data_IF_235881991158
#
_entry.id   IF_235881991158
#
_cell.length_a   1.000
_cell.length_b   1.000
_cell.length_c   1.000
_cell.angle_alpha   90.00
_cell.angle_beta   90.00
_cell.angle_gamma   90.00
#
_symmetry.space_group_name_H-M   'P 1'
#
loop_
_entity.id
_entity.type
_entity.pdbx_description
1 polymer ?
#
# COMPACT_ATOMS: atom_id res chain seq x y z
N UNK A 1 23.53 32.69 -3.88
CA UNK A 1 23.05 31.81 -4.34
C UNK A 1 22.64 30.71 -3.42
N UNK A 2 21.56 31.17 -2.69
CA UNK A 2 21.28 29.82 -2.19
C UNK A 2 20.89 28.68 -2.74
N UNK A 3 21.21 27.51 -2.56
CA UNK A 3 20.99 26.21 -3.04
C UNK A 3 19.21 25.27 -2.41
N UNK A 4 18.67 25.57 -3.23
CA UNK A 4 17.33 25.53 -3.34
C UNK A 4 17.34 23.84 -2.96
N UNK A 5 16.95 23.71 -1.66
CA UNK A 5 17.28 22.17 -1.12
C UNK A 5 16.31 21.85 -1.46
N UNK A 6 16.67 20.61 -2.21
CA UNK A 6 14.54 20.21 -2.98
C UNK A 6 14.10 19.63 -1.90
N UNK A 7 13.12 19.92 -1.17
CA UNK A 7 12.69 19.62 0.17
C UNK A 7 11.84 17.73 -0.55
N UNK A 8 12.11 17.50 0.93
CA UNK A 8 11.92 16.05 0.84
C UNK A 8 10.35 15.37 0.32
N UNK A 9 9.95 14.63 -0.46
CA UNK A 9 8.55 14.25 -0.94
C UNK A 9 8.51 12.82 -0.89
N UNK A 10 6.70 12.87 -0.60
CA UNK A 10 6.44 11.32 -0.27
C UNK A 10 5.14 11.17 -1.58
N UNK A 11 5.57 10.25 -2.18
CA UNK A 11 4.40 9.46 -3.26
C UNK A 11 3.80 8.65 -2.43
N UNK A 12 2.86 8.38 -1.71
CA UNK A 12 1.70 7.24 -1.47
C UNK A 12 0.72 6.61 -2.62
N UNK A 13 0.61 5.18 -2.51
CA UNK A 13 0.12 4.61 -3.60
C UNK A 13 -1.03 3.71 -3.07
N UNK A 14 -2.30 3.85 -3.17
CA UNK A 14 -3.51 2.94 -3.03
C UNK A 14 -3.64 2.23 -4.15
N UNK A 15 -3.46 1.08 -4.30
CA UNK A 15 -4.16 0.00 -5.59
C UNK A 15 -5.37 -0.91 -4.92
N UNK A 16 -5.42 -1.31 -6.26
CA UNK A 16 -6.76 -2.79 -6.58
C UNK A 16 -5.90 -4.08 -6.52
N UNK A 17 -6.13 -5.05 -6.54
CA UNK A 17 -5.27 -6.13 -6.77
C UNK A 17 -4.82 -6.66 -8.23
N UNK A 18 -4.20 -6.72 -8.48
CA UNK A 18 -4.16 -6.80 -9.98
C UNK A 18 -4.01 -5.88 -11.02
N UNK A 19 -4.03 -4.51 -10.75
CA UNK A 19 -3.82 -3.53 -11.68
C UNK A 19 -2.47 -3.18 -11.83
N UNK A 20 -1.86 -3.51 -11.01
CA UNK A 20 -0.15 -3.06 -11.45
C UNK A 20 0.58 -2.15 -10.86
N UNK A 21 -0.24 -2.00 -9.69
CA UNK A 21 0.47 -0.76 -8.79
C UNK A 21 1.15 -0.71 -8.26
N UNK A 22 1.51 -2.17 -7.55
CA UNK A 22 3.17 -2.30 -7.00
C UNK A 22 4.18 -2.34 -7.62
N UNK A 23 4.03 -3.19 -9.02
CA UNK A 23 5.15 -2.51 -10.27
C UNK A 23 5.37 -1.08 -10.62
N UNK A 24 4.41 -0.47 -10.90
CA UNK A 24 4.13 0.84 -11.62
C UNK A 24 4.96 1.24 -10.26
N UNK A 25 4.82 1.37 -8.82
CA UNK A 25 5.42 1.67 -7.45
C UNK A 25 6.90 1.41 -7.80
N UNK A 26 7.30 0.16 -7.84
CA UNK A 26 8.41 0.01 -8.00
C UNK A 26 9.40 0.80 -9.09
N UNK A 27 8.75 0.57 -10.18
CA UNK A 27 9.25 1.34 -11.84
C UNK A 27 9.61 2.71 -11.38
N UNK A 28 8.44 3.20 -11.09
CA UNK A 28 8.41 4.53 -10.29
C UNK A 28 9.80 4.83 -9.64
N UNK A 29 10.17 4.33 -8.41
CA UNK A 29 11.10 4.28 -7.55
C UNK A 29 12.68 4.41 -8.11
N UNK A 30 12.35 3.59 -9.12
CA UNK A 30 13.85 3.22 -9.71
C UNK A 30 14.34 4.42 -10.72
N UNK A 31 12.95 4.97 -11.42
CA UNK A 31 13.55 6.38 -12.31
C UNK A 31 13.84 7.57 -11.90
N UNK A 32 13.08 7.54 -10.51
CA UNK A 32 13.05 8.55 -9.62
C UNK A 32 14.36 8.55 -9.04
N UNK A 33 15.41 7.48 -8.40
CA UNK A 33 15.89 7.02 -7.66
C UNK A 33 15.89 7.14 -6.16
N UNK A 34 14.53 6.57 -6.08
CA UNK A 34 14.04 6.84 -4.49
C UNK A 34 13.36 5.52 -4.02
N UNK A 35 13.74 5.25 -3.21
CA UNK A 35 13.18 3.53 -2.19
C UNK A 35 11.80 3.46 -2.10
N UNK A 36 10.95 2.89 -2.54
CA UNK A 36 9.39 1.89 -2.72
C UNK A 36 9.87 1.39 -1.00
N UNK A 37 8.82 1.37 -0.49
CA UNK A 37 8.45 0.67 1.18
C UNK A 37 7.07 0.69 0.62
N UNK A 38 7.05 -1.36 0.67
CA UNK A 38 5.97 -1.57 0.85
C UNK A 38 5.74 -2.52 2.25
N UNK A 39 6.66 -3.86 1.85
CA UNK A 39 6.55 -4.90 3.03
C UNK A 39 7.62 -4.45 4.32
N UNK A 40 8.57 -3.48 3.73
CA UNK A 40 9.15 -3.24 4.77
C UNK A 40 9.14 -2.69 5.97
N UNK A 41 8.19 -1.38 6.24
CA UNK A 41 7.48 -0.72 7.12
C UNK A 41 6.89 -1.66 8.04
N UNK A 42 6.18 -2.48 7.55
CA UNK A 42 5.30 -4.03 8.14
C UNK A 42 6.97 -4.29 9.51
N UNK A 43 7.88 -4.88 9.10
CA UNK A 43 9.21 -5.87 9.30
C UNK A 43 9.77 -4.61 10.27
N UNK A 44 9.29 -3.75 9.93
CA UNK A 44 10.61 -2.52 10.82
C UNK A 44 9.82 -2.35 12.37
N UNK A 45 8.38 -1.82 12.01
CA UNK A 45 7.21 -1.71 13.17
C UNK A 45 6.77 -3.52 14.07
N UNK A 46 7.56 -4.32 13.01
CA UNK A 46 7.18 -5.89 14.14
C UNK A 46 8.78 -6.16 15.06
N UNK A 47 9.60 -5.39 14.35
CA UNK A 47 11.20 -5.16 15.35
C UNK A 47 11.04 -4.33 16.31
N UNK A 48 9.78 -3.23 16.11
CA UNK A 48 10.46 -2.25 17.56
C UNK A 48 8.41 -2.77 17.99
N UNK A 49 8.14 -3.41 18.10
CA UNK A 49 6.76 -3.71 18.88
C UNK A 49 7.56 -5.30 19.85
N UNK A 50 8.05 -5.93 19.28
CA UNK A 50 8.66 -7.22 20.06
C UNK A 50 7.54 -8.47 19.36
N UNK A 51 6.50 -7.78 18.29
CA UNK A 51 5.95 -9.21 17.76
C UNK A 51 6.79 -9.72 16.38
N UNK A 52 6.78 -10.96 16.05
CA UNK A 52 7.27 -11.83 15.08
C UNK A 52 6.97 -11.08 13.87
N UNK A 53 7.69 -10.72 12.63
CA UNK A 53 7.45 -9.56 11.65
C UNK A 53 6.85 -10.98 10.76
N UNK A 54 7.42 -12.23 10.38
CA UNK A 54 7.63 -12.59 9.43
C UNK A 54 6.17 -13.12 9.28
N UNK A 55 5.51 -13.97 10.30
CA UNK A 55 3.69 -13.48 10.63
C UNK A 55 3.11 -12.69 10.13
N UNK A 56 3.77 -11.52 10.02
CA UNK A 56 3.07 -10.05 9.57
C UNK A 56 2.96 -10.02 8.14
N UNK A 57 4.19 -9.88 7.57
CA UNK A 57 4.40 -9.98 6.41
C UNK A 57 3.81 -10.85 5.60
N UNK A 58 3.56 -11.99 5.95
CA UNK A 58 3.20 -13.15 5.64
C UNK A 58 1.32 -13.12 5.33
N UNK A 59 0.76 -12.42 6.36
CA UNK A 59 -0.48 -11.62 6.30
C UNK A 59 -0.69 -11.04 5.52
N UNK A 60 0.23 -9.71 5.41
CA UNK A 60 -0.67 -8.35 4.93
C UNK A 60 -0.84 -8.77 3.19
N UNK A 61 0.11 -9.73 2.28
CA UNK A 61 -0.52 -10.37 0.97
C UNK A 61 -0.77 -11.98 0.60
N UNK A 62 -0.72 -12.36 1.81
CA UNK A 62 -1.12 -14.04 1.45
C UNK A 62 -2.49 -14.53 1.89
N UNK A 63 -3.16 -13.33 2.74
CA UNK A 63 -4.23 -14.43 3.37
C UNK A 63 -5.78 -14.49 2.26
N UNK A 64 -5.40 -15.18 1.38
CA UNK A 64 -6.18 -16.04 0.07
C UNK A 64 -5.92 -17.21 0.06
N UNK A 65 -5.44 -18.34 1.10
CA UNK A 65 -5.43 -19.54 1.40
C UNK A 65 -6.32 -19.78 2.79
N UNK A 66 -6.86 -20.96 2.53
CA UNK A 66 -7.96 -21.82 4.21
C UNK A 66 -6.67 -22.10 4.71
N UNK A 67 -5.69 -22.55 4.23
CA UNK A 67 -4.57 -23.51 5.02
C UNK A 67 -3.90 -22.45 6.05
N UNK A 68 -3.84 -21.16 5.66
CA UNK A 68 -3.21 -20.04 6.45
C UNK A 68 -3.95 -19.38 7.41
N UNK A 69 -5.47 -19.54 7.31
CA UNK A 69 -6.31 -18.93 8.25
C UNK A 69 -5.90 -20.14 9.48
N UNK A 70 -5.71 -21.23 9.31
CA UNK A 70 -6.00 -22.39 10.18
C UNK A 70 -4.62 -21.72 10.91
N UNK A 71 -3.46 -21.73 10.19
CA UNK A 71 -2.54 -21.57 10.98
C UNK A 71 -2.18 -20.35 11.70
N UNK A 72 -2.95 -18.61 11.26
CA UNK A 72 -2.91 -18.13 11.78
C UNK A 72 -3.44 -18.05 13.57
N UNK A 73 -4.77 -19.01 13.47
CA UNK A 73 -5.69 -19.23 14.30
C UNK A 73 -5.37 -20.04 15.59
N UNK A 74 -4.33 -20.91 15.09
CA UNK A 74 -3.34 -21.65 15.78
C UNK A 74 -2.33 -20.81 16.42
N UNK A 75 -1.31 -19.81 16.07
CA UNK A 75 -0.51 -19.05 16.06
C UNK A 75 -1.27 -18.10 17.22
N UNK A 76 -2.16 -17.64 16.96
CA UNK A 76 -3.15 -16.57 17.95
C UNK A 76 -3.50 -17.25 19.00
N UNK A 77 -3.97 -18.61 19.11
CA UNK A 77 -4.28 -19.56 20.15
C UNK A 77 -3.04 -19.45 20.76
N UNK A 78 -2.11 -20.23 20.82
CA UNK A 78 -0.86 -20.20 21.22
C UNK A 78 -0.63 -18.89 22.02
N UNK A 79 -0.42 -17.68 21.31
CA UNK A 79 -0.37 -16.35 21.91
C UNK A 79 -1.11 -16.03 22.89
N UNK A 80 -2.43 -16.67 23.79
CA UNK A 80 -3.26 -16.30 23.95
C UNK A 80 -3.93 -15.43 23.87
N UNK A 81 -4.07 -14.57 22.14
CA UNK A 81 -5.03 -14.13 21.45
C UNK A 81 -6.95 -14.68 21.47
N UNK A 82 -7.73 -14.07 21.77
CA UNK A 82 -8.59 -14.77 21.48
C UNK A 82 -9.17 -14.34 19.95
N UNK A 83 -10.35 -15.88 19.79
CA UNK A 83 -10.54 -15.71 18.25
C UNK A 83 -11.42 -14.37 17.90
N UNK A 84 -11.82 -14.13 17.33
CA UNK A 84 -12.04 -12.65 16.61
C UNK A 84 -13.52 -11.77 15.85
N UNK A 85 -14.18 -11.08 16.46
CA UNK A 85 -14.47 -9.95 16.33
C UNK A 85 -13.73 -8.52 15.62
N UNK A 86 -11.84 -8.99 16.32
CA UNK A 86 -10.78 -8.34 15.90
C UNK A 86 -9.87 -8.35 15.55
N UNK A 87 -10.28 -8.38 14.25
CA UNK A 87 -8.84 -8.13 13.05
C UNK A 87 -7.96 -7.61 13.10
N UNK A 88 -8.33 -6.35 14.11
CA UNK A 88 -7.50 -5.05 14.21
C UNK A 88 -7.05 -5.06 15.37
N UNK A 89 -7.29 -5.33 16.09
CA UNK A 89 -7.55 -4.41 17.49
C UNK A 89 -5.92 -5.11 18.41
N UNK A 90 -5.40 -6.17 18.17
CA UNK A 90 -4.26 -6.69 18.11
C UNK A 90 -3.37 -6.31 17.44
N UNK A 91 -3.46 -5.34 16.42
CA UNK A 91 -2.66 -4.75 15.69
C UNK A 91 -2.15 -2.99 15.58
N UNK A 92 -3.29 -2.64 17.09
CA UNK A 92 -3.49 -0.96 17.25
C UNK A 92 -1.57 -0.77 17.50
N UNK A 93 -0.99 -1.17 18.34
CA UNK A 93 0.24 -1.07 18.58
C UNK A 93 1.36 -0.87 17.11
N UNK A 94 1.19 -2.18 16.59
CA UNK A 94 1.79 -2.51 15.47
C UNK A 94 1.45 -1.18 14.35
N UNK A 95 0.40 -0.54 14.36
CA UNK A 95 0.15 0.20 13.40
C UNK A 95 0.41 1.69 13.67
N UNK A 96 0.63 1.70 15.43
CA UNK A 96 0.72 3.23 16.10
C UNK A 96 2.02 3.60 15.31
N UNK A 97 3.39 2.06 15.58
CA UNK A 97 4.32 1.87 15.10
C UNK A 97 4.85 2.00 13.82
N UNK A 98 3.58 1.94 13.15
CA UNK A 98 4.32 1.62 11.55
C UNK A 98 3.05 3.35 11.37
N UNK A 99 2.77 3.71 11.85
CA UNK A 99 2.58 5.71 11.63
C UNK A 99 3.60 6.50 11.65
N UNK A 100 4.52 5.98 13.12
CA UNK A 100 5.62 7.01 13.34
C UNK A 100 6.55 6.46 12.37
N UNK A 101 7.29 5.35 11.64
CA UNK A 101 8.02 5.49 10.81
C UNK A 101 8.21 6.01 9.41
N UNK A 102 6.24 5.83 8.52
CA UNK A 102 5.91 6.88 7.82
C UNK A 102 6.31 7.99 7.73
N UNK A 103 5.80 8.60 9.41
CA UNK A 103 5.59 10.25 9.35
C UNK A 103 7.48 10.63 9.71
N UNK A 104 8.17 9.62 10.04
CA UNK A 104 9.93 9.98 10.01
C UNK A 104 10.15 9.98 8.57
N UNK A 105 9.64 8.37 7.56
CA UNK A 105 10.52 8.82 6.17
C UNK A 105 9.66 10.11 5.88
N UNK A 106 8.89 10.38 5.51
CA UNK A 106 8.49 12.23 5.03
C UNK A 106 9.01 13.17 5.85
N UNK A 107 9.44 12.78 6.59
CA UNK A 107 10.43 14.26 7.08
C UNK A 107 11.86 13.69 6.91
N UNK A 108 12.36 12.68 6.40
CA UNK A 108 14.22 12.60 6.32
C UNK A 108 14.02 12.27 4.93
N UNK A 109 13.61 11.56 4.01
CA UNK A 109 13.83 11.58 2.59
C UNK A 109 12.80 11.33 1.60
N UNK A 110 13.00 11.13 0.18
CA UNK A 110 11.88 11.21 -0.51
C UNK A 110 11.65 9.55 -0.75
N UNK A 111 10.39 9.27 -0.99
CA UNK A 111 10.21 8.04 -1.14
C UNK A 111 8.63 7.28 -1.58
N UNK A 112 8.37 6.34 -1.91
CA UNK A 112 7.15 6.05 -2.41
C UNK A 112 6.64 5.03 -1.55
N UNK A 113 5.51 5.22 -0.61
CA UNK A 113 4.59 4.35 0.35
C UNK A 113 3.92 3.48 -0.05
N UNK A 114 3.21 2.22 -0.20
CA UNK A 114 2.07 1.26 -0.80
C UNK A 114 1.44 0.97 0.37
N UNK A 115 -0.11 1.54 -0.12
CA UNK A 115 -0.59 1.04 0.95
C UNK A 115 -0.26 1.83 2.33
N UNK A 116 -0.77 0.96 3.67
CA UNK A 116 -0.62 1.32 4.98
C UNK A 116 -1.31 2.49 5.26
N UNK A 117 -2.47 2.75 4.68
CA UNK A 117 -3.07 4.43 4.94
C UNK A 117 -2.01 5.58 4.91
N UNK A 118 -1.30 4.97 4.49
CA UNK A 118 0.07 6.39 4.23
C UNK A 118 -0.71 7.80 3.88
N UNK A 119 -1.63 7.50 2.81
CA UNK A 119 -2.63 8.82 2.17
C UNK A 119 -3.08 9.79 3.30
N UNK A 120 -3.70 8.82 4.44
CA UNK A 120 -4.57 9.06 5.66
C UNK A 120 -3.50 9.56 6.78
N UNK A 121 -2.31 9.15 6.78
CA UNK A 121 -1.24 9.00 8.13
C UNK A 121 -0.67 10.50 7.44
N UNK A 122 -0.36 10.57 6.34
CA UNK A 122 0.53 11.62 5.47
C UNK A 122 -0.34 13.00 5.11
N UNK A 123 -2.06 13.09 6.05
CA UNK A 123 -2.87 13.87 5.38
C UNK A 123 -2.50 15.16 5.91
N UNK A 124 -2.61 16.48 4.45
CA UNK A 124 -2.95 18.10 4.99
C UNK A 124 -1.14 18.14 4.65
N UNK A 125 -0.39 17.28 4.56
CA UNK A 125 1.48 17.73 4.46
C UNK A 125 1.17 18.54 2.53
N UNK A 126 1.93 19.12 2.15
CA UNK A 126 2.21 19.99 0.89
C UNK A 126 3.49 18.87 0.20
N UNK A 127 4.23 18.58 0.93
CA UNK A 127 5.34 17.44 0.02
C UNK A 127 4.71 16.17 -0.16
N UNK A 128 3.22 15.58 -0.03
CA UNK A 128 2.65 14.20 -0.50
C UNK A 128 1.93 14.45 -1.37
N UNK A 129 1.84 13.50 -2.23
CA UNK A 129 0.72 13.14 -3.70
C UNK A 129 0.49 11.73 -3.42
N UNK A 130 -0.61 11.83 -3.03
CA UNK A 130 -1.66 10.57 -3.19
C UNK A 130 -2.16 10.07 -4.54
N UNK A 131 -1.52 8.39 -4.83
CA UNK A 131 -2.57 8.34 -5.84
C UNK A 131 -3.06 7.00 -5.65
N UNK A 132 -4.45 6.31 -6.72
CA UNK A 132 -4.70 5.07 -6.72
C UNK A 132 -4.64 4.96 -7.90
N UNK A 133 -4.13 3.53 -7.55
CA UNK A 133 -4.20 2.76 -9.41
C UNK A 133 -4.97 1.84 -9.38
N UNK A 134 -6.32 1.82 -10.53
CA UNK A 134 -7.16 0.90 -10.40
C UNK A 134 -7.07 0.08 -11.84
N UNK A 135 -7.84 -1.01 -12.53
CA UNK A 135 -8.36 -1.43 -13.57
C UNK A 135 -9.49 -2.14 -13.44
N UNK A 136 -10.27 -2.44 -14.62
CA UNK A 136 -11.54 -3.54 -14.51
C UNK A 136 -11.27 -4.67 -13.82
N UNK A 137 -12.02 -4.97 -13.19
CA UNK A 137 -12.00 -6.81 -12.59
C UNK A 137 -11.44 -7.54 -13.92
N UNK A 138 -11.81 -7.65 -15.30
CA UNK A 138 -11.23 -8.68 -15.77
C UNK A 138 -10.28 -8.18 -16.71
N UNK A 139 -9.93 -7.30 -16.01
CA UNK A 139 -8.08 -7.23 -16.72
C UNK A 139 -7.32 -7.30 -15.26
N UNK A 140 -7.58 -7.03 -14.10
CA UNK A 140 -6.99 -8.10 -12.87
C UNK A 140 -7.14 -9.01 -12.99
N UNK A 141 -8.17 -9.47 -13.53
CA UNK A 141 -8.62 -11.31 -13.64
C UNK A 141 -7.18 -11.86 -13.92
N UNK A 142 -7.06 -11.25 -15.43
CA UNK A 142 -5.88 -11.76 -16.28
C UNK A 142 -4.98 -11.77 -15.66
N UNK A 143 -4.46 -11.05 -15.58
CA UNK A 143 -3.14 -10.32 -14.63
C UNK A 143 -2.75 -11.30 -13.98
N UNK A 144 -3.57 -11.85 -12.70
CA UNK A 144 -3.75 -12.43 -11.74
C UNK A 144 -3.68 -13.99 -12.05
N UNK A 145 -4.39 -14.44 -13.38
CA UNK A 145 -3.84 -15.80 -13.78
C UNK A 145 -3.04 -16.22 -14.11
N UNK A 146 -2.16 -15.17 -15.05
CA UNK A 146 -0.94 -14.74 -15.69
C UNK A 146 -0.12 -14.90 -14.67
N UNK A 147 -0.05 -14.18 -13.45
CA UNK A 147 1.48 -14.08 -12.71
C UNK A 147 1.26 -15.25 -11.68
N UNK A 148 0.36 -15.96 -11.14
CA UNK A 148 -0.04 -16.64 -10.26
C UNK A 148 -0.25 -18.80 -10.81
N UNK A 149 -0.31 -18.60 -12.19
CA UNK A 149 -1.18 -19.58 -13.12
C UNK A 149 -1.97 -19.86 -12.40
N UNK A 150 -3.19 -19.51 -12.31
CA UNK A 150 -4.37 -19.90 -11.40
C UNK A 150 -5.52 -19.61 -12.54
N UNK A 151 -6.71 -20.37 -12.14
CA UNK A 151 -7.64 -20.44 -13.04
C UNK A 151 -8.37 -19.63 -12.60
N UNK A 152 -9.54 -18.59 -13.62
CA UNK A 152 -10.29 -17.39 -13.14
C UNK A 152 -11.26 -17.38 -12.05
N UNK A 153 -11.71 -18.55 -11.68
CA UNK A 153 -12.55 -18.47 -10.42
C UNK A 153 -11.42 -17.92 -9.11
N UNK A 154 -10.13 -19.02 -8.69
CA UNK A 154 -9.35 -18.41 -8.35
C UNK A 154 -9.00 -17.02 -8.11
N UNK A 155 -8.53 -16.60 -9.49
CA UNK A 155 -8.14 -15.28 -9.45
C UNK A 155 -9.16 -14.50 -9.28
N UNK A 156 -10.65 -14.57 -9.59
CA UNK A 156 -11.47 -13.74 -8.47
C UNK A 156 -11.77 -13.82 -7.25
N UNK A 157 -11.42 -14.77 -6.31
CA UNK A 157 -11.23 -15.08 -5.34
C UNK A 157 -10.17 -14.31 -4.30
N UNK A 158 -9.10 -14.52 -5.25
CA UNK A 158 -7.71 -13.95 -4.65
C UNK A 158 -8.28 -11.86 -4.47
N UNK A 159 -8.48 -11.83 -6.07
CA UNK A 159 -9.03 -10.26 -5.96
C UNK A 159 -10.01 -9.53 -4.76
N UNK A 160 -10.99 -10.50 -4.52
CA UNK A 160 -12.31 -10.29 -3.84
C UNK A 160 -11.67 -10.43 -2.40
N UNK A 161 -11.14 -11.12 -2.08
CA UNK A 161 -11.00 -11.24 -0.46
C UNK A 161 -9.49 -9.78 -0.53
N UNK A 162 -8.42 -9.85 -1.39
CA UNK A 162 -7.49 -9.30 -0.82
C UNK A 162 -7.91 -8.15 -0.77
N UNK A 163 -8.95 -7.50 -1.56
CA UNK A 163 -9.08 -5.75 -2.00
C UNK A 163 -10.51 -5.58 -0.78
N UNK A 164 -11.04 -6.72 -0.37
CA UNK A 164 -12.02 -6.38 1.15
C UNK A 164 -11.08 -6.49 2.13
N UNK A 165 -10.24 -7.70 2.02
CA UNK A 165 -9.31 -6.64 3.55
C UNK A 165 -8.47 -5.66 3.43
N UNK A 166 -8.19 -5.03 2.50
CA UNK A 166 -7.30 -3.88 2.07
C UNK A 166 -8.54 -2.56 2.60
N UNK A 167 -9.90 -2.53 2.34
CA UNK A 167 -10.86 -1.84 2.51
C UNK A 167 -11.14 -2.01 3.99
N UNK A 168 -11.34 -2.95 4.74
CA UNK A 168 -11.88 -3.30 6.11
C UNK A 168 -10.52 -2.79 6.59
N UNK A 169 -8.81 -2.91 6.41
CA UNK A 169 -8.03 -2.52 6.78
C UNK A 169 -7.89 -0.64 7.00
N UNK A 170 -8.30 0.03 6.02
CA UNK A 170 -8.86 1.28 5.29
C UNK A 170 -9.63 2.20 6.75
N UNK A 171 -10.70 1.11 6.20
CA UNK A 171 -12.17 1.52 7.07
C UNK A 171 -11.53 1.66 8.86
N UNK A 172 -11.10 0.68 9.00
CA UNK A 172 -10.60 0.79 10.46
C UNK A 172 -9.71 1.70 11.19
N UNK A 173 -8.40 2.17 10.52
CA UNK A 173 -7.65 2.64 10.81
C UNK A 173 -7.99 4.42 10.47
N UNK A 174 -8.95 4.64 9.62
CA UNK A 174 -8.97 5.99 9.22
C UNK A 174 -10.26 6.56 9.62
N UNK A 175 -10.69 6.30 10.79
CA UNK A 175 -12.14 6.54 11.19
C UNK A 175 -13.49 5.98 10.47
N UNK A 176 -13.24 5.13 9.32
CA UNK A 176 -14.44 5.18 8.65
C UNK A 176 -14.28 5.44 7.01
N UNK A 177 -13.48 6.28 6.76
CA UNK A 177 -13.49 6.48 5.43
C UNK A 177 -13.37 5.31 4.32
N UNK A 178 -13.62 5.36 3.28
CA UNK A 178 -13.71 4.49 2.07
C UNK A 178 -12.65 4.54 1.06
N UNK A 179 -11.58 3.42 1.18
CA UNK A 179 -10.66 3.25 0.37
C UNK A 179 -10.47 3.58 -0.98
N UNK A 180 -11.74 3.37 -1.67
CA UNK A 180 -11.82 3.79 -2.89
C UNK A 180 -12.62 5.14 -3.40
N UNK A 181 -13.08 5.67 -2.06
CA UNK A 181 -13.34 7.02 -2.65
C UNK A 181 -12.04 7.93 -3.04
N UNK A 182 -12.43 8.43 -4.36
CA UNK A 182 -11.56 9.16 -5.47
C UNK A 182 -11.08 10.27 -4.64
N UNK A 183 -11.84 11.47 -3.95
CA UNK A 183 -11.47 12.52 -3.24
C UNK A 183 -10.02 12.17 -1.95
N UNK A 184 -10.10 11.06 -1.66
CA UNK A 184 -8.76 10.61 -0.88
C UNK A 184 -7.08 10.54 -1.67
N UNK A 185 -7.69 11.12 -2.98
CA UNK A 185 -6.32 10.98 -3.95
C UNK A 185 -6.13 12.23 -4.85
N UNK A 186 -4.91 12.30 -4.68
CA UNK A 186 -4.60 13.74 -5.88
C UNK A 186 -4.94 13.29 -7.49
N UNK A 187 -4.10 12.04 -7.63
CA UNK A 187 -4.61 11.23 -9.26
C UNK A 187 -5.14 9.82 -9.22
N UNK A 188 -6.52 9.45 -9.29
CA UNK A 188 -6.88 8.14 -9.81
C UNK A 188 -6.27 7.32 -11.44
N UNK A 189 -5.70 6.42 -11.26
CA UNK A 189 -5.35 5.88 -12.50
C UNK A 189 -5.72 4.42 -13.38
N UNK A 190 -6.76 4.34 -14.36
CA UNK A 190 -6.71 3.53 -14.73
C UNK A 190 -5.65 2.79 -15.58
N UNK A 191 -5.32 1.98 -14.77
CA UNK A 191 -3.98 1.01 -15.59
C UNK A 191 -4.31 0.18 -16.99
N UNK A 192 -5.59 -0.27 -17.40
CA UNK A 192 -5.62 -0.99 -18.25
C UNK A 192 -5.51 0.04 -19.56
N UNK A 193 -5.72 1.27 -19.76
CA UNK A 193 -5.68 2.41 -20.30
C UNK A 193 -4.23 2.99 -20.50
N UNK A 194 -3.34 2.85 -19.76
CA UNK A 194 -2.31 3.15 -20.07
C UNK A 194 -1.07 1.98 -19.65
N UNK A 195 0.25 2.25 -20.45
CA UNK A 195 1.01 1.47 -20.05
C UNK A 195 1.74 1.95 -18.80
N UNK A 196 2.74 1.20 -18.08
CA UNK A 196 3.56 1.38 -17.31
C UNK A 196 4.29 2.77 -17.74
N UNK A 197 4.83 3.13 -18.96
CA UNK A 197 5.71 3.94 -18.56
C UNK A 197 5.22 5.60 -18.90
N UNK A 198 3.51 5.52 -19.71
CA UNK A 198 2.87 6.65 -19.41
C UNK A 198 2.17 7.06 -18.35
N UNK A 199 2.12 5.73 -17.62
CA UNK A 199 1.94 6.57 -16.42
C UNK A 199 2.52 7.36 -15.52
N UNK A 200 4.01 6.49 -15.24
CA UNK A 200 5.24 7.33 -14.72
C UNK A 200 5.12 8.61 -15.08
N UNK A 201 5.21 8.38 -16.53
CA UNK A 201 5.27 10.39 -17.58
C UNK A 201 4.57 10.86 -16.26
N UNK A 202 3.20 10.57 -16.38
CA UNK A 202 1.92 11.03 -15.85
C UNK A 202 2.57 11.63 -14.47
N UNK A 203 2.78 10.79 -13.82
CA UNK A 203 2.95 10.42 -12.15
C UNK A 203 4.52 12.50 -12.21
N UNK A 204 5.09 11.69 -12.55
CA UNK A 204 6.22 12.76 -13.22
C UNK A 204 5.90 14.10 -13.60
N UNK A 205 5.20 14.26 -14.44
CA UNK A 205 4.10 15.62 -14.66
C UNK A 205 3.57 16.29 -13.70
N UNK A 206 2.62 15.33 -13.01
CA UNK A 206 2.21 15.72 -11.79
C UNK A 206 3.10 16.80 -10.47
N UNK A 207 4.17 15.59 -10.64
CA UNK A 207 5.49 16.37 -9.31
C UNK A 207 5.82 17.57 -9.78
N UNK A 208 6.19 17.44 -11.02
CA UNK A 208 6.59 18.67 -11.88
C UNK A 208 5.47 20.44 -11.36
N UNK A 209 4.31 20.08 -11.79
CA UNK A 209 2.78 20.44 -11.69
C UNK A 209 2.67 21.22 -10.19
N UNK A 210 3.34 20.35 -9.45
CA UNK A 210 3.00 20.81 -7.88
C UNK A 210 4.31 21.12 -7.49
N UNK A 211 5.10 21.26 -8.51
CA UNK A 211 6.85 22.05 -7.43
C UNK A 211 7.12 21.41 -6.82
N UNK A 212 6.94 20.08 -7.08
CA UNK A 212 7.62 18.94 -6.33
C UNK A 212 9.36 18.81 -6.39
N UNK A 213 9.23 18.43 -7.90
CA UNK A 213 10.84 18.49 -9.62
C UNK A 213 10.63 19.63 -9.61
N UNK A 214 11.92 19.59 -9.87
CA UNK A 214 12.43 20.61 -10.51
C UNK A 214 11.70 20.36 -12.24
N UNK A 215 11.75 21.45 -13.17
CA UNK A 215 11.34 20.99 -14.85
C UNK A 215 12.29 20.20 -15.58
#
# INVERSE_FOLDING_TARGET
MGEIRMKNYVITIARGYGSGGKQIALKLGQELGIECYEHRILALASEYSNIDGESLIANDEKLSGSLMKNRLERAASELGLRPMTRKFSASQEIFDQQRKIIEKLADTESCIIVGKCADDILKGRSNVINLYIEAPRSFCRARIMQRQQVGAEEADRLISSTDKYRADYYKFYTGGKEWTNPTNYDLVINSERMSFDEIISLIQALLKIRGIMAG
#
